data_IF_186897145439
#
_entry.id   IF_186897145439
#
_cell.length_a   1.000
_cell.length_b   1.000
_cell.length_c   1.000
_cell.angle_alpha   90.00
_cell.angle_beta   90.00
_cell.angle_gamma   90.00
#
_symmetry.space_group_name_H-M   'P 1'
#
loop_
_entity.id
_entity.type
_entity.pdbx_description
1 polymer ?
#
# COMPACT_ATOMS: atom_id res chain seq x y z
N UNK A 1 23.66 12.07 62.88
CA UNK A 1 23.01 13.14 63.08
C UNK A 1 22.37 13.06 61.54
N UNK A 2 20.96 12.64 61.76
CA UNK A 2 19.98 13.53 61.84
C UNK A 2 19.07 14.35 60.53
N UNK A 3 18.92 14.01 59.70
CA UNK A 3 17.61 13.90 58.99
C UNK A 3 17.14 15.31 58.72
N UNK A 4 16.83 15.17 57.45
CA UNK A 4 15.61 16.03 57.12
C UNK A 4 14.92 15.61 55.90
N UNK A 5 14.10 14.88 55.45
CA UNK A 5 12.67 14.78 54.77
C UNK A 5 11.78 15.08 54.72
N UNK A 6 11.26 15.83 54.21
CA UNK A 6 9.47 16.23 54.03
C UNK A 6 9.49 16.07 52.37
N UNK A 7 8.20 16.00 51.62
CA UNK A 7 7.19 14.84 51.86
C UNK A 7 6.49 15.27 50.56
N UNK A 8 5.78 13.72 49.54
CA UNK A 8 4.76 13.41 49.11
C UNK A 8 4.08 14.16 48.54
N UNK A 9 3.75 14.23 47.56
CA UNK A 9 2.55 14.34 46.89
C UNK A 9 2.42 13.28 45.67
N UNK A 10 2.18 12.27 45.64
CA UNK A 10 1.25 11.26 44.86
C UNK A 10 -0.19 12.04 44.05
N UNK A 11 0.22 11.33 42.35
CA UNK A 11 -0.96 11.11 41.83
C UNK A 11 -1.06 12.74 40.72
N UNK A 12 -1.33 12.78 39.33
CA UNK A 12 -2.34 11.61 38.86
C UNK A 12 -1.37 10.99 37.36
N UNK A 13 -1.68 9.71 37.06
CA UNK A 13 -0.68 9.48 35.85
C UNK A 13 -2.59 9.49 34.58
N UNK A 14 -1.46 9.98 33.47
CA UNK A 14 -2.36 9.14 32.18
C UNK A 14 -1.12 9.26 31.13
N UNK A 15 -1.88 8.64 29.81
CA UNK A 15 -1.07 7.38 29.78
C UNK A 15 -0.45 7.50 28.22
N UNK A 16 0.21 6.21 28.29
CA UNK A 16 1.03 5.61 27.04
C UNK A 16 0.83 6.65 25.86
N UNK A 17 2.04 7.48 25.60
CA UNK A 17 2.31 8.23 24.16
C UNK A 17 2.17 6.99 23.15
N UNK A 18 1.13 7.20 22.18
CA UNK A 18 0.36 6.29 21.24
C UNK A 18 1.78 5.93 20.24
N UNK A 19 1.80 5.03 20.27
CA UNK A 19 2.86 4.18 18.92
C UNK A 19 1.74 4.51 18.23
N UNK A 20 1.62 5.76 17.47
CA UNK A 20 1.11 5.39 15.92
C UNK A 20 1.63 4.12 15.19
N UNK A 21 0.94 3.20 14.83
CA UNK A 21 1.32 2.46 13.85
C UNK A 21 2.06 3.18 12.73
N UNK A 22 3.69 2.35 12.25
CA UNK A 22 4.21 3.12 11.24
C UNK A 22 3.46 2.42 10.08
N UNK A 23 2.31 3.41 9.68
CA UNK A 23 1.89 3.31 8.45
C UNK A 23 2.85 2.90 7.29
N UNK A 24 3.75 1.50 6.62
CA UNK A 24 3.83 1.32 5.83
C UNK A 24 3.72 2.09 4.46
N UNK A 25 4.22 3.41 4.10
CA UNK A 25 3.61 3.69 2.77
C UNK A 25 4.01 3.19 2.18
N UNK A 26 3.29 2.19 0.83
CA UNK A 26 3.43 1.57 -0.28
C UNK A 26 4.65 2.78 -0.96
N UNK A 27 5.43 2.48 -2.12
CA UNK A 27 5.92 3.02 -3.04
C UNK A 27 4.86 3.51 -4.01
N UNK A 28 5.49 4.34 -5.06
CA UNK A 28 4.81 4.82 -6.22
C UNK A 28 4.73 3.91 -7.34
N UNK A 29 5.21 2.67 -7.30
CA UNK A 29 5.00 1.98 -8.52
C UNK A 29 5.11 0.61 -7.43
N UNK A 30 3.65 -0.23 -8.15
CA UNK A 30 3.37 -1.55 -7.41
C UNK A 30 3.85 -2.60 -8.13
N UNK A 31 4.18 -3.81 -7.78
CA UNK A 31 3.91 -4.94 -8.66
C UNK A 31 2.76 -5.60 -7.69
N UNK A 32 1.59 -6.12 -8.44
CA UNK A 32 0.89 -7.19 -7.79
C UNK A 32 1.30 -8.26 -8.19
N UNK A 33 1.96 -9.45 -7.54
CA UNK A 33 1.83 -11.12 -7.89
C UNK A 33 1.36 -11.57 -7.26
N UNK A 34 0.40 -12.14 -8.00
CA UNK A 34 -1.04 -13.12 -8.07
C UNK A 34 -0.41 -14.41 -8.37
N UNK A 35 -0.67 -15.25 -6.59
CA UNK A 35 -0.45 -16.77 -6.86
C UNK A 35 -1.71 -17.62 -7.05
N UNK A 36 -2.90 -16.60 -6.52
CA UNK A 36 -4.14 -17.60 -6.28
C UNK A 36 -5.45 -16.56 -7.13
N UNK A 37 -4.82 -15.88 -7.59
CA UNK A 37 -6.03 -15.06 -8.48
C UNK A 37 -6.35 -13.78 -7.37
N UNK A 38 -7.56 -12.85 -7.78
CA UNK A 38 -8.53 -12.22 -7.20
C UNK A 38 -8.78 -12.58 -6.03
N UNK A 39 -8.82 -11.89 -4.12
CA UNK A 39 -9.13 -12.24 -3.11
C UNK A 39 -10.11 -11.02 -2.52
N UNK A 40 -10.62 -11.45 -1.33
CA UNK A 40 -11.35 -10.49 -0.65
C UNK A 40 -10.64 -9.26 0.30
N UNK A 41 -9.25 -9.08 0.04
CA UNK A 41 -8.44 -8.37 0.61
C UNK A 41 -8.23 -6.77 -0.50
N UNK A 42 -8.49 -7.71 -2.10
CA UNK A 42 -7.73 -6.37 -3.39
C UNK A 42 -8.43 -5.13 -2.93
N UNK A 43 -10.02 -4.69 -2.50
CA UNK A 43 -10.56 -3.78 -2.23
C UNK A 43 -9.87 -2.66 -1.31
N UNK A 44 -9.30 -3.51 -0.08
CA UNK A 44 -8.65 -2.32 0.94
C UNK A 44 -7.49 -2.34 0.72
N UNK A 45 -6.51 -3.27 -0.28
CA UNK A 45 -4.80 -3.09 -0.97
C UNK A 45 -5.26 -1.82 -1.83
N UNK A 46 -6.10 -1.91 -2.24
CA UNK A 46 -5.96 -0.79 -4.06
C UNK A 46 -6.62 0.89 -2.95
N UNK A 47 -7.27 0.48 -1.71
CA UNK A 47 -7.98 2.19 -1.52
C UNK A 47 -6.85 2.61 -0.46
N UNK A 48 -5.99 1.34 -0.15
CA UNK A 48 -4.41 1.67 0.65
C UNK A 48 -3.52 2.40 -0.50
N UNK A 49 -3.39 1.94 -1.38
CA UNK A 49 -2.48 2.30 -2.81
C UNK A 49 -3.06 3.80 -2.72
N UNK A 50 -4.21 4.43 -2.81
CA UNK A 50 -4.35 4.89 -3.09
C UNK A 50 -4.59 6.25 -1.67
N UNK A 51 -4.68 5.97 -0.88
CA UNK A 51 -4.13 6.81 0.35
C UNK A 51 -2.68 7.04 0.24
N UNK A 52 -1.84 5.97 0.15
CA UNK A 52 -0.77 6.03 0.20
C UNK A 52 0.13 6.91 -0.96
N UNK A 53 -0.83 7.20 -2.18
CA UNK A 53 -0.45 8.24 -3.52
C UNK A 53 0.19 7.60 -4.11
N UNK A 54 0.35 5.91 -4.42
CA UNK A 54 0.61 4.93 -5.32
C UNK A 54 -0.05 5.45 -6.97
N UNK A 55 1.10 5.50 -7.98
CA UNK A 55 0.83 6.36 -8.92
C UNK A 55 1.02 5.08 -10.17
N UNK A 56 1.12 4.09 -10.22
CA UNK A 56 1.62 2.54 -11.00
C UNK A 56 1.72 1.62 -10.21
N UNK A 57 0.58 0.58 -10.79
CA UNK A 57 0.41 -0.73 -10.12
C UNK A 57 0.73 -1.37 -11.58
N UNK A 58 1.64 -2.49 -11.70
CA UNK A 58 1.41 -3.96 -12.84
C UNK A 58 1.07 -4.61 -11.81
N UNK A 59 0.38 -5.81 -12.26
CA UNK A 59 -0.07 -7.11 -12.33
C UNK A 59 0.25 -8.20 -13.28
N UNK A 60 1.25 -9.29 -11.98
CA UNK A 60 1.97 -10.42 -12.90
C UNK A 60 0.98 -11.89 -12.10
N UNK A 61 1.11 -12.38 -13.16
CA UNK A 61 0.94 -14.27 -12.57
C UNK A 61 -0.57 -14.45 -12.94
N UNK A 62 -1.73 -15.76 -12.02
CA UNK A 62 -2.68 -15.68 -12.07
C UNK A 62 -3.64 -14.88 -12.15
N UNK A 63 -4.71 -14.59 -12.99
CA UNK A 63 -5.91 -14.02 -13.13
C UNK A 63 -5.43 -12.56 -13.45
N UNK A 64 -4.27 -11.81 -13.61
CA UNK A 64 -3.62 -10.64 -13.75
C UNK A 64 -4.37 -9.76 -14.04
N UNK A 65 -4.99 -10.28 -15.58
CA UNK A 65 -6.20 -9.25 -16.51
C UNK A 65 -7.24 -8.85 -15.76
N UNK A 66 -8.00 -9.91 -14.93
CA UNK A 66 -9.33 -9.45 -13.85
C UNK A 66 -9.14 -8.99 -12.73
N UNK A 67 -7.68 -9.41 -12.36
CA UNK A 67 -7.46 -8.32 -11.21
C UNK A 67 -7.01 -7.07 -11.45
N UNK A 68 -6.22 -6.50 -12.87
CA UNK A 68 -6.47 -5.25 -13.35
C UNK A 68 -7.81 -4.62 -13.44
N UNK A 69 -8.48 -5.25 -14.42
CA UNK A 69 -10.10 -4.98 -14.06
C UNK A 69 -10.84 -4.15 -12.68
N UNK A 70 -10.66 -5.18 -11.93
CA UNK A 70 -11.05 -5.47 -10.85
C UNK A 70 -10.31 -3.50 -10.43
N UNK A 71 -9.06 -3.90 -10.38
CA UNK A 71 -8.57 -2.71 -9.66
C UNK A 71 -8.70 -0.83 -10.37
N UNK A 72 -9.30 -1.07 -11.84
CA UNK A 72 -9.53 0.06 -12.43
C UNK A 72 -11.24 0.24 -12.20
N UNK A 73 -12.35 -0.44 -11.92
CA UNK A 73 -13.36 -0.09 -10.88
C UNK A 73 -13.20 0.30 -9.56
N UNK A 74 -12.38 -0.09 -9.22
CA UNK A 74 -12.02 0.08 -7.73
C UNK A 74 -11.38 1.71 -7.52
N UNK A 75 -10.70 1.80 -8.31
CA UNK A 75 -9.95 3.54 -8.81
C UNK A 75 -10.89 4.25 -9.22
N UNK A 76 -12.02 3.62 -10.31
CA UNK A 76 -12.77 5.00 -10.84
C UNK A 76 -13.85 4.92 -9.73
N UNK A 77 -14.39 4.37 -8.29
CA UNK A 77 -15.41 4.19 -7.69
C UNK A 77 -16.58 4.34 -8.41
N UNK A 78 -17.12 5.13 -8.01
CA UNK A 78 -18.12 6.27 -8.15
C UNK A 78 -18.28 7.47 -9.35
N UNK A 79 -17.29 7.70 -10.15
CA UNK A 79 -16.55 8.63 -10.55
C UNK A 79 -16.91 10.47 -10.02
N UNK A 80 -17.60 10.46 -8.85
CA UNK A 80 -17.03 11.90 -8.21
C UNK A 80 -16.44 12.22 -7.94
N UNK A 81 -14.86 11.52 -7.33
CA UNK A 81 -13.87 12.33 -6.84
C UNK A 81 -12.49 11.90 -8.44
N UNK A 82 -12.86 12.88 -8.93
CA UNK A 82 -11.32 12.92 -10.18
C UNK A 82 -9.91 12.72 -9.48
N UNK A 83 -10.05 12.73 -8.88
CA UNK A 83 -8.12 12.95 -7.44
C UNK A 83 -7.85 11.60 -7.81
N UNK A 84 -9.21 10.60 -7.81
CA UNK A 84 -8.78 9.12 -7.59
C UNK A 84 -7.61 8.72 -8.83
N UNK A 85 -6.17 8.44 -9.05
CA UNK A 85 -5.95 7.81 -10.25
C UNK A 85 -4.97 6.85 -10.00
N UNK A 86 -4.44 5.61 -10.82
CA UNK A 86 -3.41 5.00 -10.58
C UNK A 86 -3.34 4.22 -11.87
N UNK A 87 -2.17 4.77 -12.48
CA UNK A 87 -1.94 3.88 -14.26
C UNK A 87 -2.13 2.24 -13.50
N UNK A 88 -2.61 1.36 -14.15
CA UNK A 88 -2.56 0.17 -13.94
C UNK A 88 -2.06 -1.13 -15.57
N UNK A 89 -0.96 -1.93 -15.48
CA UNK A 89 -1.04 -2.56 -16.52
C UNK A 89 -1.17 -4.22 -16.22
N UNK A 90 -1.71 -4.94 -16.52
CA UNK A 90 -1.72 -6.57 -16.84
C UNK A 90 -0.42 -7.17 -17.41
N UNK A 91 0.16 -8.43 -17.24
CA UNK A 91 0.93 -9.07 -17.77
C UNK A 91 0.85 -10.59 -17.86
N UNK A 92 0.37 -11.06 -18.85
CA UNK A 92 -0.68 -12.33 -18.81
C UNK A 92 0.87 -12.95 -19.69
N UNK A 93 1.00 -14.36 -18.54
CA UNK A 93 2.30 -15.09 -19.43
C UNK A 93 3.44 -14.40 -19.50
N UNK A 94 3.59 -13.31 -18.91
CA UNK A 94 5.11 -12.58 -18.33
C UNK A 94 5.81 -13.17 -17.71
N UNK A 95 7.15 -13.47 -16.69
CA UNK A 95 7.62 -13.70 -15.63
C UNK A 95 7.65 -12.80 -15.39
N UNK A 96 7.49 -12.85 -13.36
CA UNK A 96 7.79 -11.86 -13.21
C UNK A 96 8.97 -10.76 -12.68
N UNK A 97 10.13 -11.55 -13.17
CA UNK A 97 11.46 -10.64 -14.09
C UNK A 97 11.46 -9.45 -14.89
N UNK A 98 10.78 -10.35 -15.81
CA UNK A 98 10.42 -9.16 -16.86
C UNK A 98 9.19 -7.80 -16.67
N UNK A 99 8.59 -8.04 -16.25
CA UNK A 99 7.38 -7.44 -15.18
C UNK A 99 8.31 -6.19 -14.52
N UNK A 100 9.24 -7.28 -13.53
CA UNK A 100 10.20 -6.03 -12.66
C UNK A 100 10.95 -4.97 -13.68
N UNK A 101 11.57 -5.65 -14.72
CA UNK A 101 12.33 -4.75 -15.33
C UNK A 101 11.53 -3.79 -16.31
N UNK A 102 10.33 -4.00 -16.70
CA UNK A 102 9.61 -2.93 -17.22
C UNK A 102 8.88 -1.83 -16.30
N UNK A 103 8.44 -2.03 -15.13
CA UNK A 103 8.20 -1.20 -14.08
C UNK A 103 9.40 -0.48 -13.69
N UNK A 104 10.34 -0.71 -13.74
CA UNK A 104 11.81 -0.09 -13.79
C UNK A 104 11.39 1.16 -15.06
N UNK A 105 11.53 0.94 -15.78
CA UNK A 105 11.48 1.75 -17.04
C UNK A 105 10.29 2.44 -17.35
N UNK A 106 8.94 2.44 -16.52
CA UNK A 106 7.77 3.50 -16.51
C UNK A 106 8.34 4.24 -15.91
N UNK A 107 7.85 5.55 -16.65
CA UNK A 107 7.82 7.21 -15.79
C UNK A 107 6.76 7.47 -15.32
N UNK A 108 5.77 6.67 -15.02
CA UNK A 108 4.72 6.75 -14.08
C UNK A 108 5.19 6.38 -12.70
N UNK A 109 4.83 7.45 -11.75
CA UNK A 109 5.73 7.14 -10.04
C UNK A 109 7.40 7.28 -10.26
N UNK A 110 7.74 7.55 -8.57
CA UNK A 110 9.06 7.48 -8.62
C UNK A 110 9.36 6.34 -7.52
N UNK A 111 10.68 6.17 -7.89
CA UNK A 111 11.57 5.35 -6.89
C UNK A 111 11.86 3.97 -8.09
N UNK A 112 12.09 2.70 -6.89
CA UNK A 112 11.98 1.27 -7.03
C UNK A 112 10.86 0.44 -6.85
N UNK A 113 10.57 -0.54 -7.89
CA UNK A 113 9.16 -0.99 -7.81
C UNK A 113 9.03 -1.78 -6.32
N UNK A 114 8.14 -1.57 -5.66
CA UNK A 114 7.69 -2.65 -4.36
C UNK A 114 6.94 -4.16 -5.26
N UNK A 115 7.41 -5.11 -4.72
CA UNK A 115 6.78 -6.25 -4.71
C UNK A 115 5.53 -6.30 -4.01
N UNK A 116 4.19 -7.04 -4.03
CA UNK A 116 3.31 -6.98 -3.75
C UNK A 116 2.98 -8.59 -3.79
N UNK A 117 2.41 -9.56 -3.01
CA UNK A 117 2.12 -10.62 -3.01
C UNK A 117 0.86 -10.97 -2.60
N UNK A 118 -0.18 -11.75 -3.14
CA UNK A 118 -1.64 -11.69 -3.49
C UNK A 118 -2.15 -12.89 -3.84
#
# INVERSE_FOLDING_TARGET
MQLLVPSVLTHYGAPYLGVRPIQMSYAQKVIIHSKSGANNTLEALVEQFISDGVRFVAVAGKDCALIEDIIDEIVVGDGSDNTRFILTSSHPGESLEEVIQFVRIVTQGTGEPQLVEL
#
